data_IF_209655771932
#
_entry.id   IF_209655771932
#
_cell.length_a   1.000
_cell.length_b   1.000
_cell.length_c   1.000
_cell.angle_alpha   90.00
_cell.angle_beta   90.00
_cell.angle_gamma   90.00
#
_symmetry.space_group_name_H-M   'P 1'
#
loop_
_entity.id
_entity.type
_entity.pdbx_description
1 polymer ?
#
# COMPACT_ATOMS: atom_id res chain seq x y z
N UNK A 1 18.89 -10.95 -0.32
CA UNK A 1 19.27 -9.69 -0.97
C UNK A 1 20.47 -9.85 -0.95
N UNK A 2 21.44 -8.47 -1.33
CA UNK A 2 22.66 -8.13 -0.59
C UNK A 2 22.34 -6.79 -0.13
N UNK A 3 22.68 -6.15 0.82
CA UNK A 3 22.44 -4.88 1.41
C UNK A 3 22.44 -3.66 0.97
N UNK A 4 23.77 -4.06 -0.05
CA UNK A 4 23.25 -2.82 -0.92
C UNK A 4 22.13 -2.53 -1.83
N UNK A 5 21.60 -3.90 -2.53
CA UNK A 5 20.43 -3.84 -3.21
C UNK A 5 19.23 -3.12 -2.39
N UNK A 6 19.01 -3.62 -0.90
CA UNK A 6 17.87 -3.36 -0.49
C UNK A 6 17.93 -1.84 -0.12
N UNK A 7 18.72 -0.67 0.11
CA UNK A 7 19.11 0.33 0.15
C UNK A 7 19.01 1.03 -1.25
N UNK A 8 19.36 0.76 -2.16
CA UNK A 8 18.94 1.06 -3.99
C UNK A 8 17.18 1.10 -3.78
N UNK A 9 16.63 -0.08 -3.20
CA UNK A 9 15.46 -0.09 -3.96
C UNK A 9 14.44 0.78 -2.82
N UNK A 10 15.27 0.94 -1.45
CA UNK A 10 14.16 2.00 -0.46
C UNK A 10 14.77 3.27 -0.49
N UNK A 11 16.00 3.29 -1.23
CA UNK A 11 16.09 5.12 -1.92
C UNK A 11 15.39 5.31 -2.78
N UNK A 12 14.91 4.62 -4.22
CA UNK A 12 13.99 4.39 -4.73
C UNK A 12 12.75 4.69 -4.35
N UNK A 13 12.44 4.14 -3.39
CA UNK A 13 10.84 4.69 -2.97
C UNK A 13 10.61 5.62 -2.16
N UNK A 14 11.97 5.70 -1.78
CA UNK A 14 11.70 7.44 -0.89
C UNK A 14 11.68 8.45 -1.88
N UNK A 15 11.84 8.59 -3.14
CA UNK A 15 11.59 9.66 -3.88
C UNK A 15 10.94 9.04 -5.25
N UNK A 16 10.32 8.34 -4.87
CA UNK A 16 8.87 8.25 -6.20
C UNK A 16 8.14 8.71 -6.07
N UNK A 17 8.17 10.08 -4.88
CA UNK A 17 6.60 10.67 -4.86
C UNK A 17 7.26 12.13 -4.40
N UNK A 18 8.71 12.37 -4.71
CA UNK A 18 9.68 13.83 -4.52
C UNK A 18 10.45 14.37 -5.50
N UNK A 19 10.70 15.11 -5.92
CA UNK A 19 11.70 15.57 -6.59
C UNK A 19 12.87 15.64 -5.97
N UNK A 20 13.86 14.84 -7.21
CA UNK A 20 15.17 14.76 -6.34
C UNK A 20 15.75 15.86 -5.88
N UNK A 21 16.46 16.43 -5.38
CA UNK A 21 17.46 17.55 -4.65
C UNK A 21 18.40 17.74 -5.85
N UNK A 22 18.49 19.01 -6.17
CA UNK A 22 19.49 19.41 -6.99
C UNK A 22 20.77 19.42 -7.08
N UNK A 23 21.03 19.58 -5.94
CA UNK A 23 22.71 19.56 -4.98
C UNK A 23 23.00 18.20 -5.06
N UNK A 24 22.16 16.83 -5.23
CA UNK A 24 22.95 15.83 -5.06
C UNK A 24 21.98 14.79 -6.10
N UNK A 25 21.10 15.75 -7.41
CA UNK A 25 20.48 14.47 -7.82
C UNK A 25 21.61 13.78 -8.95
N UNK A 26 23.25 14.00 -9.53
CA UNK A 26 23.82 13.05 -9.59
C UNK A 26 23.84 12.08 -8.83
N UNK A 27 24.50 12.08 -7.57
CA UNK A 27 24.45 11.24 -6.36
C UNK A 27 23.59 10.40 -6.18
N UNK A 28 22.19 10.95 -6.02
CA UNK A 28 21.34 10.01 -5.40
C UNK A 28 20.96 8.98 -6.67
N UNK A 29 21.29 9.77 -7.98
CA UNK A 29 20.86 8.67 -9.34
C UNK A 29 21.88 8.12 -9.39
N UNK A 30 23.11 7.92 -9.19
CA UNK A 30 24.55 7.22 -9.21
C UNK A 30 24.03 5.80 -8.54
N UNK A 31 23.74 6.17 -6.98
CA UNK A 31 23.26 5.07 -6.25
C UNK A 31 22.23 3.86 -6.23
N UNK A 32 20.94 4.70 -6.98
CA UNK A 32 19.61 4.34 -7.75
C UNK A 32 19.80 3.21 -8.23
N UNK A 33 20.61 3.75 -9.83
CA UNK A 33 21.46 2.56 -10.76
C UNK A 33 22.50 1.97 -10.29
N UNK A 34 23.26 1.85 -9.35
CA UNK A 34 24.05 0.95 -8.79
C UNK A 34 25.47 1.19 -9.11
N UNK A 35 25.56 2.91 -10.17
CA UNK A 35 26.85 3.24 -10.51
C UNK A 35 27.83 3.41 -9.07
N UNK A 36 27.05 3.97 -8.15
CA UNK A 36 28.13 4.01 -7.01
C UNK A 36 27.90 3.19 -6.19
N UNK A 37 28.84 2.93 -5.18
CA UNK A 37 29.15 2.23 -4.22
C UNK A 37 28.05 2.92 -3.18
N UNK A 38 26.79 1.72 -2.50
CA UNK A 38 26.35 1.92 -1.46
C UNK A 38 26.44 1.68 -0.12
N UNK A 39 27.34 2.33 0.27
CA UNK A 39 28.11 1.51 2.07
C UNK A 39 27.05 2.02 2.92
N UNK A 40 26.95 2.12 4.14
CA UNK A 40 26.63 2.20 5.52
C UNK A 40 26.98 3.61 5.74
N UNK A 41 28.07 4.34 5.76
CA UNK A 41 28.03 5.65 5.51
C UNK A 41 27.56 6.45 5.10
N UNK A 42 27.22 6.29 3.44
CA UNK A 42 26.16 6.62 2.78
C UNK A 42 24.68 6.66 2.99
N UNK A 43 23.88 5.76 3.51
CA UNK A 43 23.17 5.15 3.98
C UNK A 43 22.95 6.03 5.29
N UNK A 44 23.56 6.30 5.97
CA UNK A 44 23.34 7.03 7.47
C UNK A 44 23.23 8.99 7.28
N UNK A 45 24.00 9.16 6.49
CA UNK A 45 24.13 10.17 5.85
C UNK A 45 23.15 10.86 5.19
N UNK A 46 22.32 10.40 3.94
CA UNK A 46 21.43 10.19 3.26
C UNK A 46 20.09 10.11 4.40
N UNK A 47 19.97 9.14 5.18
CA UNK A 47 18.81 9.21 6.55
C UNK A 47 18.77 10.62 7.09
N UNK A 48 19.78 11.06 7.95
CA UNK A 48 19.99 12.11 8.27
C UNK A 48 19.29 13.17 7.39
N UNK A 49 20.42 13.74 6.26
CA UNK A 49 19.82 14.27 5.19
C UNK A 49 18.82 15.30 4.46
N UNK A 50 17.99 13.56 4.58
CA UNK A 50 16.32 13.44 3.93
C UNK A 50 15.59 13.39 4.71
N UNK A 51 15.64 12.92 6.06
CA UNK A 51 14.69 13.11 7.10
C UNK A 51 14.34 11.80 7.26
N UNK A 52 15.06 10.66 6.47
CA UNK A 52 14.28 9.59 6.34
C UNK A 52 14.73 8.62 8.22
N UNK A 53 13.73 7.91 8.92
CA UNK A 53 13.78 7.02 9.82
C UNK A 53 14.89 6.37 9.91
N UNK A 54 15.74 6.27 11.01
CA UNK A 54 16.97 5.65 11.67
C UNK A 54 16.82 3.94 10.80
N UNK A 55 17.28 3.79 10.38
CA UNK A 55 18.53 2.10 9.43
C UNK A 55 16.78 2.33 8.31
N UNK A 56 15.97 3.33 8.17
CA UNK A 56 15.22 2.91 6.68
C UNK A 56 15.85 2.39 5.60
N UNK A 57 17.17 2.70 4.79
CA UNK A 57 17.48 2.31 4.05
C UNK A 57 17.97 0.58 3.67
N UNK A 58 18.39 0.57 5.14
CA UNK A 58 18.28 -0.92 5.88
C UNK A 58 17.50 -2.01 6.05
N UNK A 59 16.03 -1.16 6.42
CA UNK A 59 14.99 -2.08 6.51
C UNK A 59 14.59 -2.99 5.75
N UNK A 60 14.87 -4.42 5.67
CA UNK A 60 14.30 -5.37 4.59
C UNK A 60 12.94 -4.82 3.74
N UNK A 61 13.24 -4.68 1.97
CA UNK A 61 11.98 -4.25 1.23
C UNK A 61 11.78 -5.61 1.47
N UNK A 62 10.62 -6.04 2.55
CA UNK A 62 9.41 -6.65 2.40
C UNK A 62 8.79 -6.27 1.33
N UNK A 63 8.01 -6.87 -0.04
CA UNK A 63 7.45 -6.21 -0.95
C UNK A 63 5.81 -5.97 -0.09
N UNK A 64 5.94 -4.86 1.00
CA UNK A 64 4.59 -4.38 1.29
C UNK A 64 3.75 -4.33 0.13
N UNK A 65 2.84 -5.26 -0.11
CA UNK A 65 2.30 -5.27 -0.95
C UNK A 65 1.65 -3.84 -1.89
N UNK A 66 2.35 -3.68 -2.86
CA UNK A 66 2.58 -2.09 -3.19
C UNK A 66 0.85 -1.61 -2.86
N UNK A 67 0.80 -0.74 -2.12
CA UNK A 67 -0.58 0.34 -2.25
C UNK A 67 -0.77 0.61 -3.74
N UNK A 68 -1.39 -0.81 -4.39
CA UNK A 68 -2.22 -0.66 -6.06
C UNK A 68 -2.68 0.48 -5.83
N UNK A 69 -2.55 1.19 -6.93
CA UNK A 69 -3.63 1.98 -7.44
C UNK A 69 -5.02 1.74 -6.89
N UNK A 70 -5.65 2.84 -5.74
CA UNK A 70 -6.93 2.27 -4.73
C UNK A 70 -7.65 1.66 -5.56
N UNK A 71 -7.43 1.52 -6.63
CA UNK A 71 -8.67 1.19 -7.73
C UNK A 71 -8.15 -0.22 -8.50
N UNK A 72 -6.95 -0.77 -8.49
CA UNK A 72 -6.27 -1.60 -9.31
C UNK A 72 -6.60 -3.23 -9.14
N UNK A 73 -7.98 -3.58 -9.15
CA UNK A 73 -8.70 -4.74 -8.76
C UNK A 73 -10.32 -4.78 -8.48
N UNK A 74 -10.75 -2.82 -8.40
CA UNK A 74 -12.29 -2.96 -8.80
C UNK A 74 -12.82 -2.82 -10.29
N UNK A 75 -13.87 -3.73 -9.87
CA UNK A 75 -14.83 -3.94 -10.89
C UNK A 75 -15.74 -2.52 -11.31
N UNK A 76 -16.17 -2.31 -12.27
CA UNK A 76 -16.42 -0.97 -12.56
C UNK A 76 -17.86 -1.04 -12.00
N UNK A 77 -18.73 -1.54 -10.88
CA UNK A 77 -19.80 -1.51 -10.57
C UNK A 77 -19.00 -0.90 -9.29
N UNK A 78 -18.00 -1.43 -8.02
CA UNK A 78 -17.36 -0.87 -7.03
C UNK A 78 -16.88 0.57 -7.55
N UNK A 79 -16.28 1.18 -9.09
CA UNK A 79 -15.81 2.18 -9.03
C UNK A 79 -17.11 3.17 -8.82
N UNK A 80 -18.28 2.68 -9.73
CA UNK A 80 -19.56 3.43 -9.66
C UNK A 80 -20.04 3.82 -8.42
N UNK A 81 -19.93 2.39 -7.64
CA UNK A 81 -20.29 2.88 -5.96
C UNK A 81 -19.77 4.04 -5.53
N UNK A 82 -18.26 3.72 -5.52
CA UNK A 82 -17.23 4.66 -4.81
C UNK A 82 -17.78 6.37 -5.60
N UNK A 83 -17.63 6.29 -6.92
CA UNK A 83 -18.55 7.41 -7.31
C UNK A 83 -19.60 8.27 -6.75
N UNK A 84 -20.40 7.51 -6.81
CA UNK A 84 -21.50 7.91 -5.93
C UNK A 84 -21.53 8.19 -5.12
N UNK A 85 -20.90 7.42 -3.99
CA UNK A 85 -21.12 7.22 -2.62
C UNK A 85 -20.05 8.59 -2.48
N UNK A 86 -19.31 9.02 -3.09
CA UNK A 86 -18.35 10.67 -2.41
C UNK A 86 -19.14 11.90 -2.95
N UNK A 87 -20.38 11.86 -3.25
CA UNK A 87 -21.34 12.64 -4.01
C UNK A 87 -22.22 13.03 -2.52
N UNK A 88 -22.52 12.23 -1.72
CA UNK A 88 -23.11 12.27 -0.48
C UNK A 88 -22.06 13.30 0.52
N UNK A 89 -23.05 13.89 1.53
CA UNK A 89 -22.91 14.50 3.03
C UNK A 89 -21.98 12.77 4.12
N UNK A 90 -21.19 13.42 4.92
CA UNK A 90 -20.95 12.39 5.57
C UNK A 90 -21.73 11.81 6.38
N UNK A 91 -22.92 12.26 7.06
CA UNK A 91 -23.80 11.76 7.44
C UNK A 91 -24.52 10.63 6.97
N UNK A 92 -25.10 10.89 5.79
CA UNK A 92 -25.22 10.19 4.35
C UNK A 92 -24.24 8.76 4.47
N UNK A 93 -23.26 9.30 3.90
CA UNK A 93 -21.94 8.00 3.69
C UNK A 93 -22.06 7.07 5.29
N UNK A 94 -22.03 7.61 6.26
CA UNK A 94 -22.02 6.93 7.58
C UNK A 94 -23.15 6.12 7.62
N UNK A 95 -24.58 6.44 7.04
CA UNK A 95 -25.85 5.95 7.24
C UNK A 95 -25.55 4.48 6.09
N UNK A 96 -25.19 4.76 4.52
CA UNK A 96 -25.19 3.87 3.56
C UNK A 96 -23.95 2.94 4.15
N UNK A 97 -23.44 3.62 4.92
CA UNK A 97 -22.10 1.85 5.26
C UNK A 97 -22.86 0.98 6.33
N UNK A 98 -23.78 1.89 7.11
CA UNK A 98 -24.64 1.04 8.32
C UNK A 98 -25.20 -0.17 7.58
N UNK A 99 -26.02 0.30 6.68
CA UNK A 99 -26.85 -0.23 5.89
C UNK A 99 -26.25 -1.30 5.11
N UNK A 100 -25.67 -1.24 4.36
CA UNK A 100 -24.34 -1.91 3.79
C UNK A 100 -23.54 -3.07 4.46
N UNK A 101 -23.32 -3.24 5.87
CA UNK A 101 -22.44 -3.35 6.71
C UNK A 101 -23.84 -4.80 7.40
N UNK A 102 -25.02 -4.58 7.57
CA UNK A 102 -26.04 -5.02 7.98
C UNK A 102 -27.04 -6.18 6.84
N UNK A 103 -26.89 -5.49 5.65
CA UNK A 103 -27.04 -6.72 4.80
C UNK A 103 -26.34 -7.41 3.90
N UNK A 104 -24.69 -7.39 4.43
CA UNK A 104 -23.64 -8.32 4.43
C UNK A 104 -23.84 -9.02 5.44
N UNK A 105 -24.18 -8.71 6.80
CA UNK A 105 -24.17 -9.96 7.96
C UNK A 105 -25.40 -10.91 7.60
N UNK A 106 -26.57 -10.18 7.19
CA UNK A 106 -27.80 -11.08 7.03
C UNK A 106 -27.45 -12.00 5.80
N UNK A 107 -26.66 -11.51 5.25
CA UNK A 107 -26.15 -12.79 3.44
C UNK A 107 -24.96 -13.53 4.26
N UNK A 108 -24.45 -13.37 5.06
CA UNK A 108 -23.14 -14.45 5.43
C UNK A 108 -24.37 -15.32 6.57
N UNK A 109 -25.45 -14.64 7.28
CA UNK A 109 -26.31 -15.49 7.82
C UNK A 109 -26.92 -16.61 7.14
N UNK A 110 -27.41 -15.96 6.08
CA UNK A 110 -27.96 -16.65 5.01
C UNK A 110 -27.64 -18.04 4.63
N UNK A 111 -26.05 -17.80 4.11
CA UNK A 111 -25.11 -18.81 3.82
C UNK A 111 -24.87 -19.49 5.10
N UNK A 112 -24.45 -19.13 6.15
CA UNK A 112 -24.58 -20.24 7.29
C UNK A 112 -25.63 -21.25 7.57
N UNK A 113 -26.74 -20.97 7.23
CA UNK A 113 -27.55 -21.57 7.36
C UNK A 113 -27.77 -22.59 6.38
N UNK A 114 -27.80 -21.92 5.15
CA UNK A 114 -27.67 -22.87 3.93
C UNK A 114 -26.36 -23.87 4.05
N UNK A 115 -25.63 -23.59 4.03
CA UNK A 115 -24.39 -24.74 4.55
C UNK A 115 -24.63 -25.73 5.80
N UNK A 116 -25.22 -25.31 6.86
CA UNK A 116 -25.80 -26.13 7.54
C UNK A 116 -26.86 -26.57 7.55
N UNK A 117 -27.79 -26.44 7.07
CA UNK A 117 -28.64 -27.61 6.30
C UNK A 117 -28.71 -28.73 5.48
N UNK A 118 -27.36 -27.93 4.24
CA UNK A 118 -26.81 -29.15 3.02
C UNK A 118 -26.19 -29.86 3.92
N UNK A 119 -25.34 -29.95 5.21
CA UNK A 119 -24.29 -30.97 6.06
C UNK A 119 -25.29 -31.72 7.03
N UNK A 120 -26.39 -31.34 7.18
CA UNK A 120 -27.88 -32.10 8.17
C UNK A 120 -28.00 -33.04 6.62
N UNK A 121 -27.99 -32.90 5.19
CA UNK A 121 -28.90 -33.37 4.00
C UNK A 121 -28.21 -34.75 3.92
N UNK A 122 -26.75 -34.76 4.15
CA UNK A 122 -26.20 -35.94 3.72
C UNK A 122 -25.23 -36.98 4.54
N UNK A 123 -25.92 -36.94 5.83
CA UNK A 123 -26.04 -37.60 6.84
C UNK A 123 -27.29 -38.59 7.21
#
# INVERSE_FOLDING_TARGET
MQKKEIRRLRLKEWFKDKTLPPKEKSYLSQLMSGRASFGEKAARRIEQTYGMPEGYLDAEYAEQPEASPPHAGLTSNQLELLQIFSAFPEDEQRQIISELKQKKESMEDLIARWIAAQKCRRA
#
